data_IF_683543163486
#
_entry.id   IF_683543163486
#
_cell.length_a   1.000
_cell.length_b   1.000
_cell.length_c   1.000
_cell.angle_alpha   90.00
_cell.angle_beta   90.00
_cell.angle_gamma   90.00
#
_symmetry.space_group_name_H-M   'P 1'
#
loop_
_entity.id
_entity.type
_entity.pdbx_description
1 polymer ?
#
# COMPACT_ATOMS: atom_id res chain seq x y z
N UNK A 1 -47.48 20.58 -27.12
CA UNK A 1 -46.84 20.73 -28.78
C UNK A 1 -45.65 19.81 -28.57
N UNK A 2 -45.42 19.09 -29.60
CA UNK A 2 -43.97 18.69 -29.94
C UNK A 2 -43.30 19.03 -30.84
N UNK A 3 -41.83 19.34 -31.04
CA UNK A 3 -41.48 19.82 -31.42
C UNK A 3 -40.29 18.66 -32.39
N UNK A 4 -40.15 18.36 -33.70
CA UNK A 4 -39.13 17.59 -34.03
C UNK A 4 -38.57 18.22 -35.30
N UNK A 5 -37.19 17.55 -35.82
CA UNK A 5 -36.68 17.75 -36.33
C UNK A 5 -36.64 16.88 -37.91
N UNK A 6 -36.88 17.63 -38.96
CA UNK A 6 -37.07 16.56 -40.04
C UNK A 6 -36.12 17.06 -40.96
N UNK A 7 -35.95 15.70 -41.53
CA UNK A 7 -34.71 15.59 -42.59
C UNK A 7 -35.68 14.87 -44.19
N UNK A 8 -35.02 14.65 -45.01
CA UNK A 8 -35.30 14.18 -46.46
C UNK A 8 -34.63 13.00 -45.96
N UNK A 9 -35.01 11.70 -46.45
CA UNK A 9 -34.40 10.08 -46.23
C UNK A 9 -33.26 10.56 -47.10
N UNK A 10 -32.32 9.73 -46.18
CA UNK A 10 -30.55 9.73 -46.69
C UNK A 10 -30.00 10.59 -46.50
N UNK A 11 -30.59 11.94 -46.05
CA UNK A 11 -29.41 13.08 -45.19
C UNK A 11 -29.84 13.63 -44.06
N UNK A 12 -27.94 14.12 -43.70
CA UNK A 12 -28.04 14.90 -42.46
C UNK A 12 -27.85 15.90 -42.34
N UNK A 13 -28.27 16.97 -43.40
CA UNK A 13 -28.01 18.27 -43.40
C UNK A 13 -28.58 18.96 -44.01
N UNK A 14 -29.60 20.29 -43.43
CA UNK A 14 -30.52 21.18 -44.02
C UNK A 14 -31.98 20.51 -43.61
N UNK A 15 -31.83 20.21 -42.28
CA UNK A 15 -33.16 19.32 -41.52
C UNK A 15 -34.22 20.77 -41.25
N UNK A 16 -35.23 20.48 -41.25
CA UNK A 16 -36.16 21.82 -40.44
C UNK A 16 -36.98 21.30 -39.45
N UNK A 17 -36.63 22.21 -38.73
CA UNK A 17 -37.62 22.20 -37.24
C UNK A 17 -39.38 22.37 -37.31
N UNK A 18 -40.25 21.43 -37.61
CA UNK A 18 -41.74 21.75 -37.38
C UNK A 18 -41.99 21.25 -35.99
N UNK A 19 -43.16 22.00 -35.37
CA UNK A 19 -44.28 21.46 -34.62
C UNK A 19 -45.05 20.57 -35.18
N UNK A 20 -45.47 19.20 -34.16
CA UNK A 20 -46.65 18.12 -34.66
C UNK A 20 -47.43 18.92 -34.10
N UNK A 21 -48.65 18.52 -34.66
CA UNK A 21 -49.93 18.86 -34.25
C UNK A 21 -51.16 18.37 -34.98
N UNK A 22 -51.96 17.49 -34.84
CA UNK A 22 -53.31 16.72 -35.35
C UNK A 22 -52.77 15.54 -36.15
N UNK A 23 -53.19 14.57 -36.92
CA UNK A 23 -52.57 13.52 -37.18
C UNK A 23 -51.67 13.50 -38.09
N UNK A 24 -50.84 12.19 -38.28
CA UNK A 24 -49.94 11.82 -39.66
C UNK A 24 -49.73 11.96 -40.17
N UNK A 25 -51.18 12.76 -41.19
CA UNK A 25 -51.45 13.23 -42.31
C UNK A 25 -51.01 14.54 -42.23
N UNK A 26 -51.81 15.24 -41.47
CA UNK A 26 -51.12 16.87 -40.93
C UNK A 26 -49.45 17.30 -40.88
N UNK A 27 -48.54 16.13 -40.42
CA UNK A 27 -47.29 15.61 -40.04
C UNK A 27 -46.93 15.92 -41.87
N UNK A 28 -46.76 15.56 -42.34
CA UNK A 28 -46.61 14.95 -44.24
C UNK A 28 -46.77 16.32 -44.80
N UNK A 29 -48.15 16.74 -44.64
CA UNK A 29 -48.54 17.46 -45.38
C UNK A 29 -47.69 19.07 -45.23
N UNK A 30 -47.42 19.52 -43.88
CA UNK A 30 -46.44 20.13 -43.50
C UNK A 30 -44.79 19.51 -43.69
N UNK A 31 -44.34 18.58 -43.43
CA UNK A 31 -43.20 17.71 -44.31
C UNK A 31 -42.90 17.86 -45.66
N UNK A 32 -43.82 18.07 -46.29
CA UNK A 32 -43.54 18.26 -48.05
C UNK A 32 -43.08 19.67 -48.13
N UNK A 33 -44.18 20.45 -47.52
CA UNK A 33 -43.86 21.43 -47.62
C UNK A 33 -43.12 22.07 -47.38
N UNK A 34 -42.00 21.78 -46.02
CA UNK A 34 -40.58 22.26 -45.65
C UNK A 34 -39.54 22.00 -46.14
N UNK A 35 -40.09 20.51 -46.84
CA UNK A 35 -38.61 19.63 -47.47
C UNK A 35 -38.96 20.01 -48.97
N UNK A 36 -39.80 20.09 -48.99
CA UNK A 36 -39.96 20.39 -50.99
C UNK A 36 -40.41 19.29 -51.48
N UNK A 37 -40.59 18.26 -50.86
CA UNK A 37 -40.64 16.69 -51.57
C UNK A 37 -42.40 16.19 -51.08
N UNK A 38 -42.29 15.16 -51.79
CA UNK A 38 -43.80 14.80 -51.80
C UNK A 38 -43.91 13.70 -50.78
N UNK A 39 -43.91 13.90 -49.24
CA UNK A 39 -44.09 12.97 -48.44
C UNK A 39 -44.68 12.13 -48.17
N UNK A 40 -44.54 10.80 -47.99
CA UNK A 40 -45.42 9.63 -47.49
C UNK A 40 -45.36 8.96 -46.77
N UNK A 41 -43.77 9.13 -46.70
CA UNK A 41 -43.67 7.99 -44.93
C UNK A 41 -42.74 8.67 -43.95
N UNK A 42 -42.61 8.76 -42.79
CA UNK A 42 -41.92 9.03 -41.94
C UNK A 42 -41.29 8.01 -41.29
N UNK A 43 -39.55 8.27 -40.83
CA UNK A 43 -39.19 7.20 -40.39
C UNK A 43 -38.03 7.64 -39.13
N UNK A 44 -37.92 6.73 -38.30
CA UNK A 44 -37.02 7.25 -36.87
C UNK A 44 -35.36 6.82 -37.63
N UNK A 45 -34.24 8.00 -36.77
CA UNK A 45 -33.11 7.34 -37.10
C UNK A 45 -32.65 6.15 -36.85
N UNK A 46 -33.64 4.92 -36.97
CA UNK A 46 -32.64 3.76 -36.78
C UNK A 46 -33.13 2.91 -37.94
N UNK A 47 -34.52 3.65 -38.60
CA UNK A 47 -34.70 2.96 -40.05
C UNK A 47 -36.30 2.31 -39.76
N UNK A 48 -36.98 2.95 -38.41
CA UNK A 48 -38.30 2.31 -38.22
C UNK A 48 -38.90 3.09 -38.55
N UNK A 49 -40.09 3.14 -39.47
CA UNK A 49 -41.45 3.27 -40.06
C UNK A 49 -42.28 4.06 -39.07
N UNK A 50 -42.67 5.56 -39.16
CA UNK A 50 -43.81 5.52 -38.26
C UNK A 50 -44.81 6.11 -38.43
N UNK A 51 -46.16 5.05 -37.79
CA UNK A 51 -47.56 5.00 -38.45
C UNK A 51 -48.46 5.60 -37.50
N UNK A 52 -47.81 5.73 -36.22
CA UNK A 52 -48.92 6.47 -35.38
C UNK A 52 -47.96 7.33 -34.68
N UNK A 53 -48.43 8.71 -34.91
CA UNK A 53 -48.27 10.09 -34.36
C UNK A 53 -47.99 10.26 -33.04
N UNK A 54 -48.56 8.95 -32.51
CA UNK A 54 -48.29 9.40 -30.90
C UNK A 54 -46.88 8.65 -30.25
N UNK A 55 -46.39 8.18 -31.24
CA UNK A 55 -45.05 7.37 -30.85
C UNK A 55 -43.64 8.19 -30.90
N UNK A 56 -43.93 9.48 -31.48
CA UNK A 56 -42.82 10.87 -31.94
C UNK A 56 -42.71 11.68 -30.65
N UNK A 57 -41.75 12.12 -30.09
CA UNK A 57 -41.54 12.31 -28.87
C UNK A 57 -41.32 13.65 -29.64
N UNK A 58 -40.87 14.42 -28.42
CA UNK A 58 -40.39 16.15 -28.23
C UNK A 58 -38.11 15.72 -28.45
N UNK A 59 -38.61 17.02 -29.78
CA UNK A 59 -36.95 16.99 -30.01
C UNK A 59 -36.33 15.73 -30.75
N UNK A 60 -37.27 14.82 -31.36
CA UNK A 60 -36.97 13.73 -32.28
C UNK A 60 -36.78 14.16 -33.36
N UNK A 61 -35.29 13.13 -33.82
CA UNK A 61 -34.91 13.16 -35.57
C UNK A 61 -35.89 12.60 -36.31
N UNK A 62 -36.27 13.09 -37.20
CA UNK A 62 -36.98 12.19 -38.20
C UNK A 62 -36.63 12.26 -39.65
N UNK A 63 -37.14 11.28 -40.51
CA UNK A 63 -36.36 11.43 -42.01
C UNK A 63 -38.21 10.78 -42.84
N UNK A 64 -38.20 12.09 -43.78
CA UNK A 64 -39.30 11.34 -44.49
C UNK A 64 -38.58 11.64 -45.98
N UNK A 65 -39.50 10.46 -46.49
CA UNK A 65 -39.01 10.12 -47.88
C UNK A 65 -40.24 10.38 -48.77
N UNK A 66 -40.71 10.05 -50.09
CA UNK A 66 -41.41 10.10 -51.55
C UNK A 66 -42.46 8.55 -51.55
N UNK A 67 -41.55 7.68 -50.39
CA UNK A 67 -42.26 6.19 -50.44
C UNK A 67 -41.49 5.28 -50.50
N UNK A 68 -39.89 5.63 -50.94
CA UNK A 68 -39.10 4.60 -50.54
C UNK A 68 -38.62 4.58 -49.33
N UNK A 69 -38.01 2.60 -49.24
CA UNK A 69 -37.11 2.44 -47.92
C UNK A 69 -36.55 3.64 -47.10
N UNK A 70 -36.37 3.33 -45.54
CA UNK A 70 -35.50 4.19 -45.05
C UNK A 70 -33.60 4.11 -46.01
N UNK A 71 -33.43 5.12 -45.98
CA UNK A 71 -31.27 5.28 -46.36
C UNK A 71 -31.30 5.66 -44.66
N UNK A 72 -30.55 5.06 -44.42
CA UNK A 72 -29.69 5.45 -43.23
C UNK A 72 -28.21 6.88 -43.56
N UNK A 73 -28.22 8.03 -43.39
CA UNK A 73 -27.67 8.75 -43.62
C UNK A 73 -26.23 8.83 -43.65
N UNK A 74 -26.02 7.54 -43.00
CA UNK A 74 -24.24 7.12 -42.39
C UNK A 74 -23.95 6.03 -43.77
N UNK A 75 -25.07 5.14 -43.93
CA UNK A 75 -24.76 4.33 -44.86
C UNK A 75 -24.40 5.16 -46.42
N UNK A 76 -23.46 5.60 -46.68
CA UNK A 76 -23.19 5.82 -48.05
C UNK A 76 -22.94 4.39 -49.14
N UNK A 77 -23.49 4.68 -50.56
CA UNK A 77 -23.66 3.80 -51.08
C UNK A 77 -22.38 2.95 -51.89
N UNK A 78 -21.12 4.28 -51.78
CA UNK A 78 -19.87 4.36 -52.26
C UNK A 78 -19.35 3.70 -50.82
N UNK A 79 -18.40 2.59 -50.70
CA UNK A 79 -17.49 2.29 -50.80
C UNK A 79 -16.39 3.03 -50.03
N UNK A 80 -15.63 2.51 -48.80
CA UNK A 80 -14.94 3.14 -48.36
C UNK A 80 -13.42 4.03 -48.67
N UNK A 81 -13.69 4.83 -49.18
CA UNK A 81 -12.63 5.78 -49.75
C UNK A 81 -13.12 7.08 -48.82
N UNK A 82 -11.95 7.35 -47.94
CA UNK A 82 -10.89 8.10 -47.53
C UNK A 82 -11.74 9.11 -47.48
N UNK A 83 -12.29 10.02 -46.38
CA UNK A 83 -11.84 11.20 -45.70
C UNK A 83 -11.81 11.17 -44.07
N UNK A 84 -10.74 10.50 -43.52
CA UNK A 84 -10.23 11.17 -42.30
C UNK A 84 -9.68 11.88 -42.10
N UNK A 85 -10.90 12.76 -41.50
CA UNK A 85 -10.41 13.78 -40.70
C UNK A 85 -9.32 13.42 -39.42
N UNK A 86 -8.16 13.28 -39.45
CA UNK A 86 -7.24 12.25 -38.66
C UNK A 86 -7.25 12.91 -37.51
N UNK A 87 -7.76 12.05 -36.57
CA UNK A 87 -7.31 12.66 -34.97
C UNK A 87 -6.37 11.73 -34.77
N UNK A 88 -4.73 12.36 -34.05
CA UNK A 88 -4.17 11.64 -33.53
C UNK A 88 -4.18 10.80 -32.40
N UNK A 89 -5.45 10.53 -32.17
CA UNK A 89 -6.36 9.76 -31.03
C UNK A 89 -6.48 8.71 -31.37
N UNK A 90 -6.66 7.43 -30.40
CA UNK A 90 -6.33 5.82 -30.57
C UNK A 90 -7.05 5.51 -29.70
N UNK A 91 -7.86 4.68 -29.60
CA UNK A 91 -8.45 3.98 -28.49
C UNK A 91 -8.08 2.25 -28.43
N UNK A 92 -6.73 1.88 -27.18
CA UNK A 92 -6.96 0.75 -27.00
C UNK A 92 -7.66 -0.06 -26.10
N UNK A 93 -8.15 -1.62 -26.32
CA UNK A 93 -8.73 -2.17 -25.56
C UNK A 93 -8.12 -3.25 -24.97
N UNK A 94 -7.93 -3.08 -23.91
CA UNK A 94 -6.61 -3.78 -23.24
C UNK A 94 -7.97 -4.64 -21.77
N UNK A 95 -7.96 -6.20 -22.32
CA UNK A 95 -8.21 -7.18 -21.42
C UNK A 95 -9.85 -6.81 -20.90
N UNK A 96 -10.70 -5.99 -21.90
CA UNK A 96 -12.00 -5.31 -22.09
C UNK A 96 -11.75 -4.25 -21.49
N UNK A 97 -10.45 -3.20 -20.98
CA UNK A 97 -11.24 -1.84 -20.79
C UNK A 97 -10.55 -0.93 -21.90
N UNK A 98 -10.92 -0.24 -22.22
CA UNK A 98 -10.94 0.99 -22.98
C UNK A 98 -9.82 2.05 -22.46
N UNK A 99 -9.19 2.84 -22.96
CA UNK A 99 -7.81 3.06 -22.33
C UNK A 99 -7.92 4.38 -24.14
N UNK A 100 -7.89 5.35 -23.84
CA UNK A 100 -7.95 6.65 -24.70
C UNK A 100 -6.47 7.24 -24.90
N UNK A 101 -5.94 7.22 -26.09
CA UNK A 101 -4.47 7.85 -26.24
C UNK A 101 -4.28 8.56 -27.54
N UNK A 102 -2.75 9.31 -27.78
CA UNK A 102 -2.58 9.82 -28.98
C UNK A 102 -1.42 8.80 -29.25
N UNK A 103 -1.09 8.62 -30.75
CA UNK A 103 -0.10 8.28 -31.98
C UNK A 103 0.95 8.40 -31.24
N UNK A 104 1.03 9.99 -31.10
CA UNK A 104 2.18 10.41 -30.42
C UNK A 104 2.67 9.85 -29.17
N UNK A 105 1.87 9.94 -28.30
CA UNK A 105 2.34 9.25 -26.58
C UNK A 105 2.95 8.17 -26.82
N UNK A 106 2.48 6.58 -27.81
CA UNK A 106 3.11 5.69 -27.98
C UNK A 106 3.95 5.38 -28.14
N UNK A 107 4.51 6.41 -29.44
CA UNK A 107 5.47 6.15 -30.13
C UNK A 107 7.02 7.22 -29.92
N UNK A 108 6.85 8.42 -29.51
CA UNK A 108 7.68 9.09 -28.79
C UNK A 108 8.54 9.05 -27.85
N UNK A 109 8.19 8.20 -26.45
CA UNK A 109 9.28 7.64 -26.07
C UNK A 109 10.26 6.79 -25.66
N UNK A 110 9.44 5.58 -26.33
CA UNK A 110 10.28 4.54 -26.00
C UNK A 110 9.97 3.76 -27.72
N UNK A 111 10.99 4.06 -28.99
CA UNK A 111 10.88 4.00 -30.16
C UNK A 111 10.87 2.80 -30.37
N UNK A 112 11.67 1.68 -29.55
CA UNK A 112 12.12 0.79 -30.12
C UNK A 112 10.53 -0.43 -29.08
N UNK A 113 9.70 0.39 -28.55
CA UNK A 113 8.83 -0.89 -27.69
C UNK A 113 8.14 -1.17 -28.48
N UNK A 114 7.36 -2.42 -28.42
CA UNK A 114 6.25 -2.98 -29.37
C UNK A 114 5.15 -1.69 -29.73
N UNK A 115 4.77 -1.06 -28.44
CA UNK A 115 3.48 -0.12 -28.83
C UNK A 115 4.27 0.73 -29.92
N UNK A 116 5.60 1.56 -30.38
CA UNK A 116 6.13 2.11 -31.05
C UNK A 116 5.97 1.41 -31.97
N UNK A 117 6.43 0.34 -32.46
CA UNK A 117 6.65 -0.55 -33.62
C UNK A 117 5.15 -0.77 -34.47
N UNK A 118 4.32 -0.91 -33.25
CA UNK A 118 2.55 -1.17 -33.66
C UNK A 118 1.87 0.00 -34.26
N UNK A 119 2.11 1.05 -33.70
CA UNK A 119 2.05 2.26 -33.92
C UNK A 119 2.62 3.25 -34.83
N UNK A 120 4.10 2.91 -35.39
CA UNK A 120 4.84 3.66 -36.43
C UNK A 120 4.20 3.74 -37.08
N UNK A 121 4.15 2.96 -38.06
CA UNK A 121 3.18 2.66 -39.52
C UNK A 121 1.44 2.46 -39.29
N UNK A 122 0.85 3.63 -40.28
CA UNK A 122 -0.39 3.41 -40.57
C UNK A 122 -0.95 1.91 -41.40
N UNK A 123 -1.79 1.57 -40.87
CA UNK A 123 -2.27 0.05 -41.18
C UNK A 123 -1.55 -1.28 -41.26
N UNK A 124 -0.10 -1.50 -40.71
CA UNK A 124 0.11 -2.85 -40.42
C UNK A 124 -0.43 -3.49 -39.57
N UNK A 125 -1.43 -3.04 -38.36
CA UNK A 125 -2.04 -3.69 -37.46
C UNK A 125 -3.79 -3.85 -37.68
N UNK A 126 -4.22 -3.38 -38.74
CA UNK A 126 -5.49 -3.29 -39.05
C UNK A 126 -6.46 -4.10 -38.80
N UNK A 127 -5.94 -5.58 -38.56
CA UNK A 127 -6.48 -6.68 -38.06
C UNK A 127 -7.10 -7.08 -36.57
N UNK A 128 -6.78 -6.16 -35.91
CA UNK A 128 -6.85 -6.60 -34.59
C UNK A 128 -8.02 -5.31 -34.14
N UNK A 129 -8.76 -4.65 -34.79
CA UNK A 129 -9.72 -3.68 -34.50
C UNK A 129 -11.21 -4.41 -33.87
N UNK A 130 -11.81 -3.92 -32.92
CA UNK A 130 -13.03 -4.21 -32.84
C UNK A 130 -13.99 -3.26 -33.48
N UNK A 131 -15.36 -3.73 -33.71
CA UNK A 131 -16.22 -3.04 -34.70
C UNK A 131 -16.62 -2.10 -34.88
N UNK A 132 -15.92 -0.96 -33.00
CA UNK A 132 -15.43 0.95 -33.12
C UNK A 132 -14.32 1.06 -33.12
N UNK A 133 -13.70 -0.13 -33.89
CA UNK A 133 -12.06 0.78 -34.30
C UNK A 133 -10.61 0.93 -32.90
N UNK A 134 -11.30 0.31 -31.90
CA UNK A 134 -10.53 0.53 -31.18
C UNK A 134 -9.24 -1.14 -31.01
N UNK A 135 -8.06 -1.02 -30.39
CA UNK A 135 -6.98 -1.82 -30.94
C UNK A 135 -7.22 -3.40 -30.06
N UNK A 136 -7.49 -3.74 -29.96
CA UNK A 136 -7.48 -5.24 -29.11
C UNK A 136 -6.25 -5.64 -28.60
N UNK A 137 -5.74 -5.79 -27.44
CA UNK A 137 -4.77 -6.10 -26.55
C UNK A 137 -5.42 -7.23 -25.34
N UNK A 138 -4.73 -8.19 -25.64
CA UNK A 138 -5.01 -9.34 -24.74
C UNK A 138 -4.17 -9.38 -23.52
N UNK A 139 -4.12 -8.35 -22.54
CA UNK A 139 -2.93 -8.19 -21.38
C UNK A 139 -4.17 -7.65 -20.38
N UNK A 140 -3.58 -7.52 -18.87
CA UNK A 140 -4.14 -6.98 -17.83
C UNK A 140 -4.13 -5.59 -18.18
N UNK A 141 -5.28 -4.85 -17.99
CA UNK A 141 -5.54 -3.45 -18.09
C UNK A 141 -5.33 -2.73 -16.56
N UNK A 142 -5.35 -3.53 -15.53
CA UNK A 142 -4.89 -2.78 -14.11
C UNK A 142 -3.22 -2.79 -14.07
N UNK A 143 -2.23 -3.28 -14.41
CA UNK A 143 -0.88 -3.47 -15.02
C UNK A 143 -0.45 -2.33 -16.13
N UNK A 144 -1.20 -2.11 -16.93
CA UNK A 144 -1.01 -1.97 -17.93
C UNK A 144 -1.37 -0.06 -18.05
N UNK A 145 -2.27 0.56 -16.89
CA UNK A 145 -2.73 2.24 -16.64
C UNK A 145 -1.37 2.71 -15.98
N UNK A 146 -0.28 2.15 -15.50
CA UNK A 146 0.74 2.74 -15.03
C UNK A 146 1.96 3.14 -16.13
N UNK A 147 2.35 2.05 -17.08
CA UNK A 147 2.81 2.06 -17.80
C UNK A 147 1.86 2.89 -19.20
N UNK A 148 0.48 3.04 -19.41
CA UNK A 148 0.19 4.31 -20.45
C UNK A 148 0.71 5.79 -19.68
N UNK A 149 0.39 5.97 -18.48
CA UNK A 149 1.00 7.17 -17.72
C UNK A 149 2.37 7.65 -17.82
N UNK A 150 3.49 6.70 -17.88
CA UNK A 150 4.47 6.53 -17.89
C UNK A 150 5.06 7.08 -19.44
N UNK A 151 3.85 6.40 -20.55
CA UNK A 151 4.32 7.33 -21.97
C UNK A 151 4.06 8.71 -21.87
N UNK A 152 2.97 8.75 -20.98
CA UNK A 152 2.26 10.17 -21.31
C UNK A 152 3.25 11.41 -20.78
N UNK A 153 3.78 11.10 -19.41
CA UNK A 153 4.29 12.01 -19.37
C UNK A 153 5.88 11.20 -18.15
N UNK A 154 6.05 10.63 -18.64
CA UNK A 154 7.50 9.68 -18.40
C UNK A 154 7.92 10.04 -16.33
N UNK A 155 6.98 9.71 -15.93
CA UNK A 155 7.47 9.45 -14.63
C UNK A 155 6.36 8.34 -13.87
N UNK A 156 6.99 7.36 -13.59
CA UNK A 156 6.62 5.89 -12.72
C UNK A 156 5.75 6.21 -11.60
N UNK A 157 4.18 5.96 -11.81
CA UNK A 157 2.81 6.39 -10.83
C UNK A 157 2.42 5.10 -10.66
N UNK A 158 2.40 4.27 -9.45
CA UNK A 158 1.78 3.43 -9.35
C UNK A 158 0.88 3.42 -7.72
N UNK A 159 -0.37 2.92 -8.45
CA UNK A 159 -1.54 3.65 -7.44
C UNK A 159 -0.95 2.34 -6.39
N UNK A 160 -1.24 2.30 -4.98
CA UNK A 160 -1.64 2.05 -3.52
C UNK A 160 -2.84 0.69 -4.06
N UNK A 161 -2.02 -0.71 -4.12
CA UNK A 161 -2.39 -2.02 -4.47
C UNK A 161 -1.95 -2.36 -5.40
N UNK A 162 -1.63 -1.70 -6.11
CA UNK A 162 -1.04 -2.12 -7.29
C UNK A 162 0.05 -3.04 -7.60
N UNK A 163 0.29 -4.53 -7.61
CA UNK A 163 1.98 -5.33 -7.18
C UNK A 163 2.75 -4.79 -8.22
N UNK A 164 4.04 -3.86 -8.53
CA UNK A 164 5.19 -3.20 -9.12
C UNK A 164 5.77 -4.48 -10.26
N UNK A 165 5.66 -6.01 -9.66
CA UNK A 165 5.95 -6.95 -10.44
C UNK A 165 5.12 -7.01 -11.16
N UNK A 166 3.75 -6.95 -11.13
CA UNK A 166 2.88 -6.96 -12.35
C UNK A 166 3.36 -5.97 -13.28
N UNK A 167 3.51 -4.82 -12.56
CA UNK A 167 3.83 -3.24 -13.68
C UNK A 167 4.91 -3.53 -14.69
N UNK A 168 6.02 -4.55 -13.88
CA UNK A 168 7.35 -5.00 -14.28
C UNK A 168 7.41 -6.05 -15.49
N UNK A 169 6.47 -6.88 -15.39
CA UNK A 169 5.97 -7.56 -16.26
C UNK A 169 5.49 -7.35 -17.66
N UNK A 170 4.50 -6.81 -17.60
CA UNK A 170 3.95 -5.63 -18.48
C UNK A 170 4.72 -4.83 -19.33
N UNK A 171 5.70 -4.38 -18.89
CA UNK A 171 6.90 -2.74 -18.94
C UNK A 171 7.62 -4.32 -19.93
N UNK A 172 7.82 -5.14 -19.53
CA UNK A 172 9.08 -6.17 -20.31
C UNK A 172 8.05 -6.74 -21.47
N UNK A 173 7.17 -6.98 -21.35
CA UNK A 173 6.26 -7.54 -22.68
C UNK A 173 6.20 -6.39 -23.50
N UNK A 174 5.91 -5.40 -23.53
CA UNK A 174 5.82 -4.02 -24.33
C UNK A 174 7.26 -3.18 -24.62
N UNK A 175 8.34 -3.51 -24.25
CA UNK A 175 9.16 -3.83 -24.39
C UNK A 175 10.00 -2.12 -24.51
N UNK A 176 9.64 -1.71 -22.88
CA UNK A 176 9.50 -0.31 -22.61
C UNK A 176 10.86 -0.61 -21.26
N UNK A 177 12.16 -0.29 -21.91
CA UNK A 177 13.37 -0.61 -21.17
C UNK A 177 13.63 0.24 -20.19
N UNK A 178 13.41 1.59 -20.17
CA UNK A 178 13.89 2.67 -19.22
C UNK A 178 13.04 2.42 -18.15
N UNK A 179 11.20 1.72 -18.07
CA UNK A 179 10.51 1.91 -17.44
C UNK A 179 10.81 0.43 -16.69
N UNK A 180 11.23 -0.70 -17.25
CA UNK A 180 11.90 -1.99 -16.64
C UNK A 180 12.78 -1.43 -15.51
N UNK A 181 13.87 -1.15 -16.27
CA UNK A 181 15.26 -1.15 -15.29
C UNK A 181 14.63 0.29 -13.90
N UNK A 182 13.67 0.92 -13.94
CA UNK A 182 13.00 2.06 -13.08
C UNK A 182 12.45 0.96 -12.05
N UNK A 183 11.73 0.06 -12.37
CA UNK A 183 10.85 -1.20 -12.00
C UNK A 183 11.64 -1.73 -11.34
N UNK A 184 12.63 -2.43 -12.01
CA UNK A 184 13.44 -2.95 -11.20
C UNK A 184 13.91 -3.06 -10.03
N UNK A 185 14.55 -1.54 -10.29
CA UNK A 185 15.43 -0.80 -9.07
C UNK A 185 14.60 -0.13 -8.03
N UNK A 186 13.31 0.18 -8.51
CA UNK A 186 12.36 0.11 -7.15
C UNK A 186 12.19 -1.13 -6.09
N UNK A 187 11.83 -2.27 -6.81
CA UNK A 187 11.73 -3.35 -6.37
C UNK A 187 12.68 -4.18 -5.62
N UNK A 188 14.09 -3.56 -5.98
CA UNK A 188 15.20 -3.86 -5.55
C UNK A 188 15.04 -2.91 -4.28
N UNK A 189 14.94 -2.44 -4.21
CA UNK A 189 15.22 -0.71 -3.16
C UNK A 189 13.60 -1.61 -2.07
N UNK A 190 13.11 -1.92 -2.17
CA UNK A 190 11.81 -2.23 -1.82
C UNK A 190 12.28 -3.51 -0.88
N UNK A 191 12.60 -4.42 -1.43
CA UNK A 191 12.74 -5.65 -0.33
C UNK A 191 13.81 -5.45 0.77
N UNK A 192 13.57 -6.10 1.84
CA UNK A 192 14.75 -6.23 2.73
C UNK A 192 15.65 -7.02 2.12
N UNK A 193 17.15 -6.71 2.69
CA UNK A 193 18.43 -7.69 2.00
C UNK A 193 18.08 -9.05 2.34
N UNK A 194 18.15 -9.88 1.47
CA UNK A 194 18.04 -11.66 2.30
C UNK A 194 19.26 -11.98 2.71
N UNK A 195 20.77 -11.12 2.51
CA UNK A 195 22.10 -11.25 3.29
C UNK A 195 21.44 -11.49 4.44
N UNK A 196 20.84 -11.72 5.54
CA UNK A 196 20.83 -10.98 6.83
C UNK A 196 21.89 -10.11 7.14
N UNK A 197 21.79 -8.98 6.25
CA UNK A 197 22.84 -7.89 6.93
C UNK A 197 22.07 -6.57 7.85
N UNK A 198 22.52 -5.95 8.91
CA UNK A 198 21.81 -5.21 9.70
C UNK A 198 20.91 -4.15 8.93
N UNK A 199 19.82 -4.15 9.46
CA UNK A 199 19.33 -2.83 9.03
C UNK A 199 19.59 -1.36 9.42
N UNK A 200 19.84 -0.62 8.87
CA UNK A 200 20.30 0.93 9.06
C UNK A 200 19.35 1.70 9.78
N UNK A 201 19.62 2.34 10.71
CA UNK A 201 18.32 3.36 11.07
C UNK A 201 17.85 4.17 10.07
N UNK A 202 18.54 4.70 9.17
CA UNK A 202 17.50 5.07 7.62
C UNK A 202 16.40 4.34 7.25
N UNK A 203 16.96 2.76 6.96
CA UNK A 203 15.95 2.09 6.58
C UNK A 203 14.72 1.62 7.40
N UNK A 204 15.53 1.32 8.74
CA UNK A 204 13.76 1.32 9.94
C UNK A 204 13.27 2.29 9.79
N UNK A 205 13.90 3.78 9.99
CA UNK A 205 12.90 5.13 9.49
C UNK A 205 12.28 4.90 8.86
N UNK A 206 12.81 4.33 7.04
CA UNK A 206 11.47 4.29 6.29
C UNK A 206 10.43 3.53 6.70
N UNK A 207 10.78 2.10 6.90
CA UNK A 207 9.89 1.34 7.27
C UNK A 207 8.96 2.10 9.16
N UNK A 208 8.92 2.75 9.30
CA UNK A 208 8.43 2.87 10.70
C UNK A 208 7.39 4.57 9.61
N UNK A 209 7.63 5.05 9.02
CA UNK A 209 7.13 5.70 8.39
C UNK A 209 6.10 5.21 7.14
N UNK A 210 6.35 4.26 6.38
CA UNK A 210 5.68 3.26 5.73
C UNK A 210 4.47 2.32 6.28
N UNK A 211 4.58 2.31 7.44
CA UNK A 211 3.38 1.63 8.18
C UNK A 211 2.32 2.07 8.49
N UNK A 212 1.53 1.72 8.36
CA UNK A 212 0.11 2.25 8.49
C UNK A 212 -0.77 1.84 10.23
N UNK A 213 -1.04 3.23 10.52
CA UNK A 213 -1.79 3.19 12.00
C UNK A 213 -2.75 2.16 12.55
N UNK A 214 -2.71 1.11 11.36
CA UNK A 214 -4.10 0.08 11.44
C UNK A 214 -2.82 -0.96 11.50
N UNK A 215 -1.95 -1.02 11.26
CA UNK A 215 -1.51 -2.70 11.46
C UNK A 215 0.28 -2.51 12.19
N UNK A 216 0.48 -3.21 13.00
CA UNK A 216 1.76 -3.57 13.70
C UNK A 216 2.81 -3.91 13.04
N UNK A 217 3.72 -3.24 13.12
CA UNK A 217 4.72 -3.27 12.55
C UNK A 217 5.29 -4.55 12.81
N UNK A 218 5.71 -5.46 12.27
CA UNK A 218 6.63 -6.73 12.90
C UNK A 218 8.00 -6.78 11.93
N UNK A 219 8.44 -7.37 13.20
CA UNK A 219 10.31 -6.79 12.91
C UNK A 219 11.04 -7.86 13.21
N UNK A 220 10.16 -9.55 13.30
CA UNK A 220 10.33 -10.38 13.90
C UNK A 220 11.54 -11.38 12.86
N UNK A 221 12.36 -11.25 13.52
CA UNK A 221 13.83 -12.32 13.17
C UNK A 221 14.57 -11.42 12.21
N UNK A 222 14.40 -10.08 12.53
CA UNK A 222 15.29 -8.66 11.75
C UNK A 222 16.62 -8.98 12.24
N UNK A 223 17.77 -8.39 11.41
CA UNK A 223 18.72 -8.20 11.97
C UNK A 223 19.11 -6.73 12.38
N UNK A 224 19.48 -5.84 13.19
CA UNK A 224 19.56 -4.64 13.99
C UNK A 224 21.25 -4.42 14.56
N UNK A 225 21.76 -5.62 13.86
CA UNK A 225 23.26 -5.48 15.18
C UNK A 225 23.88 -4.09 14.29
N UNK A 226 24.33 -3.76 15.89
CA UNK A 226 24.94 -2.07 15.78
C UNK A 226 23.98 -1.45 14.91
N UNK A 227 22.69 -1.19 15.23
CA UNK A 227 21.83 -0.26 14.65
C UNK A 227 21.49 0.52 15.55
N UNK A 228 21.84 1.90 15.25
CA UNK A 228 20.93 3.44 16.21
C UNK A 228 19.08 3.29 15.91
N UNK A 229 19.08 2.89 16.98
CA UNK A 229 17.48 2.93 17.03
C UNK A 229 17.50 3.72 18.67
N UNK A 230 18.21 4.87 18.79
CA UNK A 230 18.20 5.56 20.13
C UNK A 230 17.04 6.75 19.45
N UNK A 231 16.56 7.21 20.50
CA UNK A 231 14.97 8.07 20.96
C UNK A 231 13.83 7.84 20.16
N UNK A 232 13.95 6.55 19.26
CA UNK A 232 12.87 6.33 18.45
C UNK A 232 11.44 5.91 19.09
N UNK A 233 10.16 6.08 18.50
CA UNK A 233 9.44 5.48 19.33
C UNK A 233 9.27 3.92 18.70
N UNK A 234 9.23 2.80 19.48
CA UNK A 234 9.38 1.74 18.94
C UNK A 234 8.24 0.67 19.79
N UNK A 235 6.99 2.01 20.57
CA UNK A 235 5.58 0.93 21.04
C UNK A 235 5.13 0.15 20.25
N UNK A 236 4.81 -1.17 21.53
CA UNK A 236 4.16 -2.09 20.60
C UNK A 236 4.86 -2.91 19.40
N UNK A 237 5.38 -2.75 19.03
CA UNK A 237 6.62 -3.02 17.95
C UNK A 237 6.75 -4.65 17.73
N UNK A 238 6.53 -5.67 17.47
CA UNK A 238 7.28 -7.41 17.63
C UNK A 238 8.17 -7.35 16.72
N UNK A 239 9.53 -7.08 17.92
CA UNK A 239 11.05 -7.39 18.40
C UNK A 239 10.97 -8.85 18.05
N UNK A 240 10.61 -9.80 18.64
CA UNK A 240 10.24 -11.07 18.53
C UNK A 240 11.32 -11.87 17.90
N UNK A 241 12.43 -12.55 18.47
CA UNK A 241 13.88 -13.09 17.79
C UNK A 241 14.72 -11.40 16.81
N UNK A 242 14.39 -10.80 17.24
CA UNK A 242 15.36 -10.23 16.41
C UNK A 242 16.52 -9.72 17.10
N UNK A 243 17.42 -9.98 16.37
CA UNK A 243 18.78 -9.72 16.02
C UNK A 243 19.15 -8.12 16.88
N UNK A 244 19.70 -8.08 18.17
CA UNK A 244 19.35 -6.29 18.69
C UNK A 244 20.83 -5.94 18.76
N UNK A 245 21.95 -7.38 18.97
CA UNK A 245 22.91 -7.12 19.35
C UNK A 245 24.19 -5.91 19.26
N UNK A 246 24.34 -5.40 20.07
CA UNK A 246 25.31 -4.18 20.11
C UNK A 246 24.51 -2.88 19.50
N UNK A 247 22.93 -3.15 19.99
CA UNK A 247 22.12 -1.93 18.69
C UNK A 247 22.14 -1.12 19.92
N UNK A 248 21.67 0.63 19.53
CA UNK A 248 21.80 2.03 20.46
C UNK A 248 20.41 1.82 20.28
N UNK A 249 19.85 2.10 21.79
CA UNK A 249 18.32 1.76 22.13
C UNK A 249 18.47 3.14 23.41
N UNK A 250 18.88 3.90 23.30
CA UNK A 250 18.80 5.14 24.44
C UNK A 250 17.92 5.79 24.37
N UNK A 251 17.39 6.05 25.47
CA UNK A 251 16.00 6.70 25.72
C UNK A 251 14.97 6.57 24.10
N UNK A 252 15.34 5.18 23.73
CA UNK A 252 14.08 4.93 23.19
C UNK A 252 12.50 4.65 23.79
N UNK A 253 11.71 4.95 23.42
CA UNK A 253 10.63 3.97 23.67
C UNK A 253 9.92 2.57 23.20
N UNK A 254 10.29 1.70 24.22
CA UNK A 254 9.55 0.43 23.55
C UNK A 254 8.72 -0.46 25.03
N UNK A 255 7.94 0.50 25.32
CA UNK A 255 6.57 0.69 26.20
C UNK A 255 5.80 -0.66 24.98
N UNK A 256 5.47 -1.78 25.97
CA UNK A 256 4.65 -2.62 25.31
C UNK A 256 5.21 -3.62 23.78
N UNK A 257 6.60 -3.10 23.86
CA UNK A 257 7.20 -3.95 22.58
C UNK A 257 7.31 -5.74 22.80
N UNK A 258 7.43 -6.42 22.07
CA UNK A 258 7.46 -8.16 21.64
C UNK A 258 8.93 -7.84 21.75
N UNK A 259 10.22 -8.57 22.36
CA UNK A 259 11.34 -8.65 22.86
C UNK A 259 11.54 -10.04 23.38
N UNK A 260 10.75 -10.87 22.50
CA UNK A 260 10.55 -12.42 23.42
C UNK A 260 11.79 -13.22 22.59
N UNK A 261 12.66 -14.03 23.26
CA UNK A 261 14.05 -14.60 22.33
C UNK A 261 14.84 -13.48 21.13
N UNK A 262 14.02 -12.18 21.64
CA UNK A 262 15.42 -11.33 20.74
C UNK A 262 16.97 -11.46 21.84
N UNK A 263 17.65 -10.60 20.47
CA UNK A 263 19.48 -11.05 21.35
C UNK A 263 19.63 -9.57 21.15
N UNK A 264 19.56 -8.79 22.42
CA UNK A 264 20.37 -7.55 22.92
C UNK A 264 21.52 -8.00 23.41
N UNK A 265 22.70 -8.79 23.39
CA UNK A 265 23.71 -8.83 23.74
C UNK A 265 24.47 -7.40 23.73
N UNK A 266 25.45 -7.06 24.20
CA UNK A 266 25.81 -5.53 24.28
C UNK A 266 25.15 -4.90 24.16
N UNK A 267 23.95 -4.44 23.62
CA UNK A 267 22.87 -3.04 23.90
C UNK A 267 22.85 -2.22 24.28
N UNK A 268 23.24 -1.16 24.18
CA UNK A 268 22.76 -0.12 24.97
C UNK A 268 20.89 0.59 25.24
N UNK A 269 20.59 0.58 26.33
CA UNK A 269 19.18 0.95 26.53
C UNK A 269 19.08 1.64 27.74
N UNK A 270 20.47 2.73 28.20
CA UNK A 270 20.57 3.48 29.19
C UNK A 270 18.98 4.62 28.86
N UNK A 271 18.09 4.50 29.96
CA UNK A 271 16.98 5.62 29.95
C UNK A 271 16.69 5.61 28.91
N UNK A 272 15.98 4.54 28.44
CA UNK A 272 14.77 3.86 27.20
C UNK A 272 13.35 3.48 28.25
N UNK A 273 12.42 3.89 28.01
CA UNK A 273 11.02 3.41 28.27
C UNK A 273 10.95 1.60 28.18
N UNK A 274 10.46 0.95 29.03
CA UNK A 274 10.30 -0.59 29.21
C UNK A 274 9.10 -1.39 29.90
N UNK A 275 8.35 -0.12 29.93
CA UNK A 275 6.64 -0.11 30.69
C UNK A 275 5.82 -1.28 29.57
N UNK A 276 5.80 -2.21 30.51
CA UNK A 276 4.86 -3.91 29.80
C UNK A 276 5.93 -4.26 28.81
N UNK A 277 6.97 -3.82 28.92
CA UNK A 277 7.99 -5.03 27.96
C UNK A 277 7.85 -6.41 28.11
N UNK A 278 7.78 -7.16 26.70
CA UNK A 278 8.20 -8.35 26.99
C UNK A 278 8.97 -9.07 26.29
N UNK A 279 9.92 -10.05 27.56
CA UNK A 279 11.37 -9.91 27.31
C UNK A 279 11.53 -11.34 27.83
N UNK A 280 10.49 -12.54 27.19
CA UNK A 280 10.45 -13.78 27.85
C UNK A 280 11.90 -14.68 27.04
N UNK A 281 12.90 -15.41 27.87
CA UNK A 281 13.89 -15.61 27.14
C UNK A 281 14.69 -14.91 26.66
N UNK A 282 14.73 -13.71 26.71
CA UNK A 282 15.65 -12.69 25.60
C UNK A 282 17.09 -13.02 26.37
N UNK A 283 18.46 -12.77 25.20
CA UNK A 283 19.48 -12.64 25.49
C UNK A 283 20.10 -11.00 25.83
N UNK A 284 20.42 -10.40 26.92
CA UNK A 284 21.06 -9.35 27.48
C UNK A 284 22.23 -9.34 27.73
N UNK A 285 22.83 -10.83 27.87
CA UNK A 285 24.39 -10.33 28.21
C UNK A 285 25.03 -9.45 28.25
N UNK A 286 25.74 -8.69 29.54
CA UNK A 286 26.51 -7.10 28.90
C UNK A 286 25.77 -6.40 28.42
N UNK A 287 24.20 -6.21 28.24
CA UNK A 287 23.77 -4.96 28.03
C UNK A 287 23.96 -4.07 28.99
N UNK A 288 23.67 -2.74 28.86
CA UNK A 288 23.46 -1.54 29.54
C UNK A 288 21.92 -1.18 29.57
N UNK A 289 21.06 -1.09 30.84
CA UNK A 289 20.34 -0.69 31.01
C UNK A 289 20.14 0.25 32.45
N UNK A 290 21.25 1.33 32.67
CA UNK A 290 21.20 2.18 33.33
C UNK A 290 19.89 2.95 33.40
N UNK A 291 19.15 3.92 34.47
CA UNK A 291 18.27 4.54 34.44
C UNK A 291 16.95 3.86 33.48
N UNK A 292 16.58 2.67 33.30
CA UNK A 292 15.38 2.49 32.52
C UNK A 292 14.10 2.40 33.04
N UNK A 293 12.84 2.61 32.75
CA UNK A 293 11.51 2.53 33.74
C UNK A 293 10.86 1.17 32.95
N UNK A 294 10.63 0.45 33.80
CA UNK A 294 9.35 -0.91 33.60
C UNK A 294 8.39 -0.66 34.21
N UNK A 295 8.05 0.44 35.26
CA UNK A 295 6.89 0.85 35.72
C UNK A 295 5.50 0.84 34.78
N UNK A 296 4.72 0.37 34.57
CA UNK A 296 3.74 0.27 33.88
C UNK A 296 2.83 1.52 34.62
N UNK A 297 1.98 2.30 35.00
CA UNK A 297 1.14 2.79 35.88
C UNK A 297 -0.28 2.11 35.53
N UNK A 298 -0.45 1.29 34.61
CA UNK A 298 -1.32 0.81 34.15
C UNK A 298 -1.44 -0.81 34.79
N UNK A 299 -0.05 -1.06 35.48
CA UNK A 299 -0.39 -2.31 36.14
C UNK A 299 0.06 -3.29 35.27
N UNK A 300 0.25 -3.41 33.82
CA UNK A 300 1.36 -4.17 33.04
C UNK A 300 2.98 -4.21 33.46
N UNK A 301 2.90 -5.71 34.20
CA UNK A 301 4.11 -5.87 34.53
C UNK A 301 5.07 -6.23 33.48
N UNK A 302 6.44 -5.67 33.63
CA UNK A 302 7.24 -6.20 32.67
C UNK A 302 7.89 -7.63 32.80
N UNK A 303 8.07 -8.43 31.91
CA UNK A 303 8.36 -9.86 31.79
C UNK A 303 9.56 -10.21 31.33
N UNK A 304 10.75 -10.24 31.95
CA UNK A 304 11.69 -10.64 31.65
C UNK A 304 12.31 -12.03 32.40
N UNK A 305 11.43 -13.12 32.31
CA UNK A 305 11.08 -14.60 33.10
C UNK A 305 12.44 -15.43 31.61
N UNK A 306 13.04 -15.83 32.49
CA UNK A 306 14.22 -16.97 31.97
C UNK A 306 15.58 -16.14 30.73
N UNK A 307 15.42 -14.80 31.20
CA UNK A 307 16.36 -14.19 30.44
C UNK A 307 17.54 -14.44 30.69
N UNK A 308 18.53 -14.01 29.83
CA UNK A 308 19.94 -13.98 30.27
C UNK A 308 20.46 -12.77 30.35
N UNK A 309 20.61 -12.51 31.38
CA UNK A 309 21.27 -10.71 32.13
C UNK A 309 22.23 -10.88 32.71
N UNK A 310 23.14 -11.88 32.33
CA UNK A 310 24.51 -11.73 32.63
C UNK A 310 25.28 -11.20 32.62
N UNK A 311 25.86 -9.96 33.75
CA UNK A 311 27.21 -9.21 33.32
C UNK A 311 26.00 -7.58 32.81
N UNK A 312 24.65 -7.66 33.15
CA UNK A 312 24.24 -6.75 32.87
C UNK A 312 24.33 -5.18 33.76
N UNK A 313 24.20 -3.95 32.99
CA UNK A 313 24.29 -3.11 34.02
C UNK A 313 22.97 -2.39 33.52
N UNK A 314 22.14 -2.31 35.51
CA UNK A 314 20.85 -1.75 35.38
C UNK A 314 20.80 -1.19 36.72
N UNK A 315 22.23 -0.56 36.33
CA UNK A 315 22.14 0.84 38.03
C UNK A 315 21.03 1.83 37.85
N UNK A 316 20.17 2.30 38.97
CA UNK A 316 19.42 3.30 38.92
C UNK A 316 17.77 2.99 38.50
N UNK A 317 17.28 1.89 37.61
CA UNK A 317 16.27 1.31 37.02
C UNK A 317 15.16 1.10 38.09
N UNK A 318 14.30 1.19 37.41
CA UNK A 318 12.78 1.54 38.08
C UNK A 318 11.73 0.14 37.59
N UNK A 319 12.00 -0.94 38.41
CA UNK A 319 11.82 -2.24 38.10
C UNK A 319 10.58 -3.10 38.70
N UNK A 320 9.64 -1.71 39.74
CA UNK A 320 8.87 -2.41 40.66
C UNK A 320 7.41 -3.28 39.96
N UNK A 321 7.21 -4.53 40.20
CA UNK A 321 6.60 -5.63 40.09
C UNK A 321 7.14 -6.46 39.18
N UNK A 322 8.41 -6.38 38.36
CA UNK A 322 8.97 -6.69 37.05
C UNK A 322 9.26 -8.08 37.51
N UNK A 323 8.63 -9.09 36.78
CA UNK A 323 8.96 -10.63 36.27
C UNK A 323 10.19 -11.23 36.45
N UNK A 324 11.49 -11.87 37.25
CA UNK A 324 12.52 -12.17 36.50
C UNK A 324 12.48 -14.14 36.93
N UNK A 325 11.35 -14.30 37.38
CA UNK A 325 11.50 -15.52 37.58
C UNK A 325 12.84 -16.01 36.41
N UNK A 326 13.82 -17.39 37.24
CA UNK A 326 14.83 -18.33 36.65
C UNK A 326 15.61 -17.33 35.82
N UNK A 327 15.51 -15.84 35.47
CA UNK A 327 16.86 -15.28 34.97
C UNK A 327 18.51 -15.59 35.78
N UNK A 328 18.77 -15.01 34.49
CA UNK A 328 20.29 -15.26 34.86
C UNK A 328 21.13 -13.97 35.46
N UNK A 329 21.14 -13.49 36.19
CA UNK A 329 21.85 -11.88 36.74
C UNK A 329 23.19 -12.29 37.02
N UNK A 330 23.80 -13.23 37.00
CA UNK A 330 25.50 -13.46 37.13
C UNK A 330 25.94 -12.12 37.34
N UNK A 331 27.17 -11.67 37.98
CA UNK A 331 27.76 -10.41 37.90
C UNK A 331 26.88 -9.14 37.30
N UNK A 332 25.99 -9.15 37.72
CA UNK A 332 24.48 -8.45 36.89
C UNK A 332 25.19 -6.96 38.58
N UNK A 333 24.86 -5.64 37.68
CA UNK A 333 25.06 -4.01 38.51
C UNK A 333 23.37 -3.87 38.72
N UNK A 334 23.03 -3.99 39.62
CA UNK A 334 21.72 -3.64 40.25
C UNK A 334 21.28 -2.52 41.28
N UNK A 335 22.81 -1.65 41.36
CA UNK A 335 22.99 -0.74 42.56
C UNK A 335 21.56 0.76 42.18
N UNK A 336 21.11 0.69 43.34
CA UNK A 336 19.87 1.77 43.26
C UNK A 336 18.76 1.49 42.55
N UNK A 337 18.22 0.32 42.08
CA UNK A 337 17.48 -0.19 41.44
C UNK A 337 15.81 -0.26 42.59
N UNK A 338 14.90 -0.05 42.47
CA UNK A 338 13.97 -0.03 42.53
C UNK A 338 12.86 -1.77 41.99
N UNK A 339 13.46 -2.62 43.30
CA UNK A 339 12.33 -4.20 42.82
C UNK A 339 11.94 -4.51 43.77
N UNK A 340 11.12 -3.62 44.40
CA UNK A 340 9.40 -3.66 44.97
C UNK A 340 8.51 -4.67 43.96
N UNK A 341 7.89 -5.74 44.61
CA UNK A 341 7.07 -6.51 44.43
C UNK A 341 7.59 -7.17 43.53
N UNK A 342 9.05 -7.28 43.61
CA UNK A 342 9.71 -8.17 42.06
C UNK A 342 9.46 -9.60 42.21
N UNK A 343 9.48 -10.04 40.91
CA UNK A 343 9.61 -12.24 41.31
C UNK A 343 10.49 -12.60 40.61
N UNK A 344 11.66 -12.43 41.90
CA UNK A 344 12.96 -13.10 41.53
C UNK A 344 13.00 -14.22 42.09
N UNK A 345 11.88 -15.32 42.02
CA UNK A 345 12.15 -16.41 42.50
C UNK A 345 12.48 -17.69 41.18
N UNK A 346 13.74 -18.14 41.89
CA UNK A 346 14.67 -18.96 41.07
C UNK A 346 15.83 -18.39 40.20
N UNK A 347 15.88 -17.55 40.53
CA UNK A 347 17.19 -16.41 40.09
C UNK A 347 18.16 -16.80 40.18
N UNK A 348 19.66 -15.99 39.79
CA UNK A 348 20.78 -16.50 39.55
C UNK A 348 21.62 -15.18 39.83
N UNK A 349 21.73 -14.85 41.41
CA UNK A 349 22.37 -13.35 41.55
C UNK A 349 23.44 -13.54 41.74
N UNK A 350 24.07 -14.57 41.83
CA UNK A 350 25.24 -15.06 42.06
C UNK A 350 26.97 -13.35 41.95
N UNK A 351 27.25 -13.16 42.53
CA UNK A 351 28.09 -11.83 42.38
C UNK A 351 27.50 -10.61 42.11
N UNK A 352 26.15 -10.16 42.19
CA UNK A 352 25.27 -9.27 41.91
C UNK A 352 25.82 -8.35 43.16
N UNK A 353 25.68 -6.89 42.50
CA UNK A 353 25.89 -6.09 43.47
C UNK A 353 24.20 -4.93 43.53
N UNK A 354 23.58 -5.43 44.55
CA UNK A 354 22.51 -4.98 45.02
C UNK A 354 22.27 -3.64 46.05
N UNK A 355 23.39 -2.91 46.36
CA UNK A 355 23.24 -2.08 47.27
C UNK A 355 22.65 -1.17 47.08
N UNK A 356 22.17 -0.36 47.90
CA UNK A 356 21.22 0.43 48.01
C UNK A 356 19.42 0.59 46.98
N UNK A 357 19.34 -1.05 46.96
CA UNK A 357 18.03 -1.39 46.35
C UNK A 357 16.93 -1.16 47.47
N UNK A 358 15.59 -1.02 46.97
CA UNK A 358 14.16 -1.10 47.37
C UNK A 358 13.47 -2.74 47.05
N UNK A 359 13.97 -3.63 48.48
CA UNK A 359 13.45 -4.92 47.79
C UNK A 359 12.14 -5.24 48.68
N UNK A 360 11.24 -4.00 48.71
CA UNK A 360 9.98 -5.09 49.89
C UNK A 360 9.18 -5.19 48.92
N UNK A 361 8.35 -6.85 49.58
CA UNK A 361 7.61 -7.11 49.06
C UNK A 361 8.41 -8.07 47.90
N UNK A 362 9.49 -8.15 47.45
CA UNK A 362 10.20 -8.65 46.49
C UNK A 362 9.91 -10.40 46.62
N UNK A 363 10.15 -11.68 46.01
CA UNK A 363 9.92 -12.54 46.47
C UNK A 363 11.51 -13.40 45.91
N UNK A 364 12.09 -13.18 46.61
CA UNK A 364 13.69 -14.62 46.00
C UNK A 364 13.62 -15.69 46.48
N UNK A 365 12.40 -16.48 46.43
CA UNK A 365 12.31 -17.65 47.25
C UNK A 365 13.36 -18.88 45.89
N UNK A 366 14.59 -19.66 46.26
CA UNK A 366 15.23 -20.25 45.69
C UNK A 366 16.28 -19.84 44.74
N UNK A 367 16.29 -18.11 44.85
CA UNK A 367 17.58 -17.62 44.33
C UNK A 367 18.86 -17.59 44.64
N UNK A 368 19.85 -18.07 44.00
CA UNK A 368 21.02 -18.34 44.54
C UNK A 368 21.69 -16.43 44.44
N UNK A 369 21.88 -16.30 45.40
CA UNK A 369 22.48 -15.05 46.32
C UNK A 369 23.87 -14.82 46.71
N UNK A 370 24.97 -16.38 46.34
CA UNK A 370 26.28 -16.47 46.49
C UNK A 370 26.99 -15.43 45.91
N UNK A 371 28.12 -14.83 46.98
CA UNK A 371 28.65 -13.62 46.77
C UNK A 371 27.73 -12.03 46.34
N UNK A 372 26.16 -12.21 46.42
CA UNK A 372 25.81 -10.46 46.61
C UNK A 372 25.88 -10.02 47.20
N UNK A 373 25.96 -8.23 47.17
CA UNK A 373 26.07 -7.92 47.70
C UNK A 373 24.50 -6.77 48.30
N UNK A 374 24.68 -6.74 49.49
CA UNK A 374 23.17 -6.30 50.50
C UNK A 374 23.54 -4.91 51.00
N UNK A 375 24.28 -3.67 50.67
CA UNK A 375 24.22 -2.67 51.45
C UNK A 375 23.86 -1.88 51.35
N UNK A 376 23.63 -0.66 52.63
CA UNK A 376 22.96 0.05 52.14
C UNK A 376 21.14 0.21 51.38
N UNK A 377 20.35 -1.09 51.64
CA UNK A 377 19.00 -0.99 51.69
C UNK A 377 18.23 -0.30 51.68
N UNK A 378 17.14 0.20 51.34
CA UNK A 378 16.46 1.09 51.44
C UNK A 378 15.24 0.68 52.42
N UNK A 379 15.12 -0.76 52.38
CA UNK A 379 14.01 -1.13 53.16
C UNK A 379 14.71 -2.88 53.72
N UNK A 380 14.61 -3.17 54.98
CA UNK A 380 15.30 -4.03 55.18
C UNK A 380 14.77 -5.65 54.76
N UNK A 381 15.60 -6.55 54.47
CA UNK A 381 14.86 -7.48 53.50
C UNK A 381 14.34 -8.39 54.95
N UNK A 382 13.23 -9.19 54.41
CA UNK A 382 12.98 -9.74 55.84
C UNK A 382 12.93 -11.21 54.66
N UNK A 383 14.41 -11.81 55.61
CA UNK A 383 14.73 -13.48 54.98
C UNK A 383 13.87 -14.61 55.78
N UNK A 384 13.22 -14.20 56.03
CA UNK A 384 12.10 -15.62 56.41
C UNK A 384 11.29 -16.13 54.80
N UNK A 385 11.66 -15.28 53.66
CA UNK A 385 11.03 -15.90 52.53
C UNK A 385 12.47 -16.52 51.80
N UNK A 386 14.07 -16.23 52.19
CA UNK A 386 14.74 -16.98 51.37
C UNK A 386 15.93 -17.40 51.43
N UNK A 387 15.09 -18.60 52.60
CA UNK A 387 16.09 -19.60 53.01
C UNK A 387 15.20 -20.74 53.20
N UNK A 388 15.12 -22.01 51.91
CA UNK A 388 15.53 -23.43 51.97
C UNK A 388 16.24 -23.79 50.77
#
# INVERSE_FOLDING_TARGET
MRRVTLFVNGTCTNGKVVAVYGSLEDLLCVAGSKLGIRASNVYNGNGGLIDDIALIRDDDVLYVSEGDSFEDPQDDPRGPDKDQTHTDWLTLNVGGRCFTTTRSTLVSKEPESMLAHMFREKDVWANKRDRQGAYLIDRSPDYFEPILNYLRHGQLIINEGINPLGVLEEARFFGIEQLAEQLEALIKSSQPPDDHSPLTRKEFIRFLLATTTKSELRCQGLNFTGADLSRLDLRYINFKMANLRGANLTHANLSGANLERADLSAACLDGANLQGVKMLCTNAEGASLRGCNFEDPAGVKANLEGANLKGVDMEGSQMTGINLRVATLKNAKLKNCNLRGATLAGTDLENCDLSGCDLQEANLRGSNVKGAIFEEMLTPLHMSQSVR
#
